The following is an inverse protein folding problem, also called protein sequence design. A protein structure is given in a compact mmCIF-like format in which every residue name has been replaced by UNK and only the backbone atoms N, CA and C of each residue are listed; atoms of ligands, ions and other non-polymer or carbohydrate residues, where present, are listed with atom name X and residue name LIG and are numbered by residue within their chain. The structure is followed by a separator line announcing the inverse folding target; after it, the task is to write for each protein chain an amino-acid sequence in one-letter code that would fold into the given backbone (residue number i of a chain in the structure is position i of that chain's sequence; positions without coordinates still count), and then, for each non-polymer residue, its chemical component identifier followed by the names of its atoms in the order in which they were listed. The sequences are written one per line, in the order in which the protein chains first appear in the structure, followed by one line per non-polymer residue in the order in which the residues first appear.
data_IF_010442099864
#
_entry.id   IF_010442099864
#
_cell.length_a   1.000
_cell.length_b   1.000
_cell.length_c   1.000
_cell.angle_alpha   90.00
_cell.angle_beta   90.00
_cell.angle_gamma   90.00
#
_symmetry.space_group_name_H-M   'P 1'
#
loop_
_entity.id
_entity.type
_entity.pdbx_description
1 polymer ?
#
# COMPACT_ATOMS: atom_id res chain seq x y z
N UNK A 1 3.25 -3.05 18.49
CA UNK A 1 4.33 -2.91 17.00
C UNK A 1 4.69 -1.37 16.91
N UNK A 2 6.30 -1.58 16.38
CA UNK A 2 7.56 -0.40 16.91
C UNK A 2 7.01 0.66 15.46
N UNK A 3 6.42 1.74 14.83
CA UNK A 3 6.31 2.51 14.34
C UNK A 3 7.04 3.05 14.17
N UNK A 4 8.42 2.61 13.28
CA UNK A 4 9.64 2.71 13.22
C UNK A 4 9.37 3.09 11.31
N UNK A 5 11.07 3.53 10.75
CA UNK A 5 10.85 2.96 9.35
C UNK A 5 10.96 1.19 8.68
N UNK A 6 10.20 0.78 8.15
CA UNK A 6 9.90 -0.45 8.38
C UNK A 6 10.62 -1.18 7.39
N UNK A 7 10.46 -1.13 6.06
CA UNK A 7 10.94 -2.28 4.89
C UNK A 7 9.85 -3.24 5.25
N UNK A 8 9.04 -3.85 4.12
CA UNK A 8 8.58 -5.12 3.92
C UNK A 8 9.10 -6.13 4.36
N UNK A 9 8.23 -6.81 5.11
CA UNK A 9 8.99 -8.19 5.64
C UNK A 9 8.92 -9.47 4.54
N UNK A 10 10.14 -9.46 4.83
CA UNK A 10 10.40 -10.92 3.24
C UNK A 10 10.50 -11.85 3.88
N UNK A 11 9.31 -12.44 4.23
CA UNK A 11 8.94 -13.75 4.96
C UNK A 11 7.21 -14.79 4.04
N UNK A 12 7.74 -15.64 4.40
CA UNK A 12 6.77 -17.12 3.89
C UNK A 12 7.44 -17.29 2.11
N UNK A 13 5.98 -18.07 1.58
CA UNK A 13 6.28 -18.47 -0.02
C UNK A 13 6.71 -16.92 -0.80
N UNK A 14 7.26 -16.97 -2.10
CA UNK A 14 7.48 -15.69 -2.74
C UNK A 14 5.89 -15.90 -3.78
N UNK A 15 5.59 -14.75 -4.02
CA UNK A 15 4.62 -14.37 -5.07
C UNK A 15 4.39 -13.65 -6.22
N UNK A 16 3.80 -13.37 -6.95
CA UNK A 16 3.90 -12.98 -8.36
C UNK A 16 4.01 -11.30 -7.67
N UNK A 17 4.35 -10.55 -8.10
CA UNK A 17 4.34 -8.79 -7.68
C UNK A 17 3.41 -8.15 -7.38
N UNK A 18 2.70 -7.94 -6.59
CA UNK A 18 1.15 -7.51 -6.26
C UNK A 18 1.16 -6.59 -5.92
N UNK A 19 0.12 -5.33 -6.08
CA UNK A 19 -0.04 -4.42 -5.48
C UNK A 19 -1.32 -4.17 -4.26
N UNK A 20 -0.87 -4.13 -3.36
CA UNK A 20 -2.18 -3.65 -2.00
C UNK A 20 -3.20 -2.50 -2.49
N UNK A 21 -4.11 -2.62 -2.73
CA UNK A 21 -5.24 -1.67 -2.87
C UNK A 21 -5.41 -1.01 -1.31
N UNK A 22 -4.97 -0.02 -0.43
CA UNK A 22 -4.89 0.42 0.12
C UNK A 22 -6.79 1.17 1.09
N UNK A 23 -6.91 1.64 0.22
CA UNK A 23 -8.23 2.63 0.30
C UNK A 23 -8.28 3.95 -1.13
N UNK A 24 -9.12 4.54 -0.60
CA UNK A 24 -9.94 6.19 -1.44
C UNK A 24 -9.62 7.16 -0.81
N UNK A 25 -8.59 7.59 -1.38
CA UNK A 25 -8.38 9.38 -0.82
C UNK A 25 -9.48 10.43 -1.81
N UNK A 26 -10.00 11.25 -1.13
CA UNK A 26 -10.63 12.88 -1.56
C UNK A 26 -10.37 13.63 -1.71
N UNK A 27 -9.31 13.93 -0.58
CA UNK A 27 -8.66 15.07 -0.63
C UNK A 27 -7.33 14.91 -0.76
N UNK A 28 -6.54 16.12 -1.00
CA UNK A 28 -5.26 16.31 -1.60
C UNK A 28 -4.26 16.49 -1.00
N UNK A 29 -4.78 16.94 0.86
CA UNK A 29 -3.71 16.49 1.80
C UNK A 29 -3.84 15.38 2.53
N UNK A 30 -4.68 14.41 2.75
CA UNK A 30 -4.98 13.47 3.08
C UNK A 30 -4.44 11.90 2.27
N UNK A 31 -3.93 12.49 1.08
CA UNK A 31 -3.34 11.70 0.15
C UNK A 31 -1.81 11.84 0.56
N UNK A 32 -1.24 13.35 0.88
CA UNK A 32 -0.09 13.78 0.90
C UNK A 32 0.34 12.22 2.23
N UNK A 33 -0.93 12.84 3.30
CA UNK A 33 -0.15 12.38 4.59
C UNK A 33 -0.34 10.90 4.82
N UNK A 34 -1.07 9.92 3.45
CA UNK A 34 -1.40 8.98 3.29
C UNK A 34 0.02 8.10 2.95
N UNK A 35 0.28 8.42 1.32
CA UNK A 35 1.48 8.65 0.83
C UNK A 35 3.04 8.33 1.63
N UNK A 36 3.02 9.30 2.17
CA UNK A 36 4.33 9.74 3.01
C UNK A 36 4.25 8.46 4.24
N UNK A 37 3.17 8.29 4.78
CA UNK A 37 3.18 7.33 5.96
C UNK A 37 3.80 5.62 5.30
N UNK A 38 3.02 5.54 4.42
CA UNK A 38 3.45 4.35 3.63
C UNK A 38 4.92 4.14 2.74
N UNK A 39 5.47 5.25 2.71
CA UNK A 39 6.29 5.40 2.04
C UNK A 39 7.82 5.77 3.35
N UNK A 40 7.41 6.28 4.07
CA UNK A 40 7.95 6.13 5.57
C UNK A 40 8.20 4.73 6.27
N UNK A 41 7.35 3.38 5.71
CA UNK A 41 7.15 2.14 5.99
C UNK A 41 8.24 1.61 4.94
N UNK A 42 9.12 2.43 3.65
CA UNK A 42 9.29 1.65 2.79
C UNK A 42 8.52 0.50 1.76
N UNK A 43 7.13 1.17 1.42
CA UNK A 43 6.45 0.65 0.85
C UNK A 43 6.77 1.74 -0.59
N UNK A 44 6.50 1.49 -2.02
CA UNK A 44 6.17 2.49 -3.01
C UNK A 44 4.39 2.84 -2.76
N UNK A 45 4.98 3.48 -3.38
CA UNK A 45 3.28 4.38 -3.58
C UNK A 45 2.37 4.85 -4.78
N UNK A 46 1.52 4.52 -5.35
CA UNK A 46 0.85 4.86 -6.50
C UNK A 46 -0.54 5.55 -6.14
N UNK A 47 -0.94 6.86 -6.40
CA UNK A 47 -2.40 6.91 -6.24
C UNK A 47 -3.28 6.81 -8.20
N UNK A 48 -4.31 6.99 -8.13
CA UNK A 48 -4.99 6.26 -9.65
C UNK A 48 -6.26 6.93 -9.17
N UNK A 49 -6.93 7.99 -9.80
CA UNK A 49 -7.77 8.48 -9.88
C UNK A 49 -7.89 9.71 -10.00
N UNK A 50 -9.62 10.29 -10.06
CA UNK A 50 -9.80 11.56 -10.08
C UNK A 50 -9.47 12.48 -9.07
N UNK A 51 -9.39 13.53 -9.06
CA UNK A 51 -9.70 14.88 -7.83
C UNK A 51 -10.65 15.03 -7.50
N UNK A 52 -11.80 14.89 -6.30
CA UNK A 52 -12.84 14.67 -6.15
C UNK A 52 -13.68 13.76 -6.92
N UNK A 53 -13.55 12.57 -7.41
CA UNK A 53 -14.25 11.24 -7.43
C UNK A 53 -13.14 10.26 -6.92
N UNK A 54 -12.48 10.50 -6.02
CA UNK A 54 -11.84 9.17 -5.42
C UNK A 54 -10.03 8.75 -6.17
N UNK A 55 -9.29 9.04 -5.25
CA UNK A 55 -8.32 8.11 -5.80
C UNK A 55 -7.63 7.28 -4.94
N UNK A 56 -7.63 6.22 -5.45
CA UNK A 56 -7.09 4.68 -5.38
C UNK A 56 -5.47 4.55 -4.63
N UNK A 57 -5.20 4.19 -3.44
CA UNK A 57 -4.12 4.06 -3.45
C UNK A 57 -3.39 2.91 -3.33
N UNK A 58 -2.62 2.76 -4.07
CA UNK A 58 -1.98 1.38 -3.82
C UNK A 58 -0.57 1.15 -3.40
N UNK A 59 -0.09 0.53 -2.85
CA UNK A 59 1.11 -0.20 -2.34
C UNK A 59 1.78 -1.08 -2.84
N UNK A 60 3.41 -0.95 -2.83
CA UNK A 60 4.07 -2.06 -3.15
C UNK A 60 4.80 -1.83 -4.40
N UNK A 61 5.41 -3.03 -5.40
CA UNK A 61 4.84 -4.30 -5.50
C UNK A 61 5.29 -4.96 -4.20
N UNK A 62 4.58 -5.83 -3.45
CA UNK A 62 5.32 -7.07 -2.56
C UNK A 62 5.26 -8.26 -3.21
N UNK A 63 6.41 -8.88 -3.06
CA UNK A 63 6.55 -10.35 -3.93
C UNK A 63 6.98 -11.31 -3.08
N UNK A 64 6.45 -11.13 -1.35
CA UNK A 64 6.08 -12.29 -0.64
C UNK A 64 4.75 -12.49 0.04
N UNK A 65 4.39 -13.51 0.88
CA UNK A 65 3.59 -13.55 1.14
C UNK A 65 3.50 -12.87 2.85
N UNK A 66 4.31 -12.50 3.24
CA UNK A 66 4.90 -11.82 5.03
C UNK A 66 4.64 -10.57 4.59
N UNK A 67 5.13 -9.96 3.41
CA UNK A 67 4.95 -8.68 2.86
C UNK A 67 3.40 -8.14 2.52
N UNK A 68 3.14 -9.13 1.81
CA UNK A 68 1.78 -8.92 2.11
C UNK A 68 0.99 -8.98 2.69
N UNK A 69 0.53 -10.20 3.95
CA UNK A 69 0.03 -9.94 5.24
C UNK A 69 0.54 -8.85 6.09
N UNK A 70 1.44 -8.42 5.78
CA UNK A 70 2.53 -6.97 7.08
C UNK A 70 1.42 -6.05 6.34
N UNK A 71 1.34 -5.71 4.69
CA UNK A 71 0.70 -4.39 4.06
C UNK A 71 -0.59 -4.41 4.49
N UNK A 72 -1.63 -5.10 4.47
CA UNK A 72 -2.62 -5.53 5.05
C UNK A 72 -2.85 -5.18 6.63
N UNK A 73 -2.04 -5.53 6.94
CA UNK A 73 -1.70 -5.08 8.42
C UNK A 73 -1.75 -3.56 9.11
N UNK A 74 -0.96 -3.51 8.57
CA UNK A 74 -0.20 -2.05 8.19
C UNK A 74 -1.36 -1.07 8.02
N UNK A 75 -1.94 -1.19 7.24
CA UNK A 75 -2.89 0.03 6.18
C UNK A 75 -4.02 -0.49 7.76
N UNK A 76 -4.93 -1.62 8.16
CA UNK A 76 -5.59 -1.91 8.88
C UNK A 76 -5.06 -0.98 10.50
N UNK A 77 -4.41 -1.16 10.64
CA UNK A 77 -3.74 -0.32 11.91
C UNK A 77 -3.66 1.25 11.47
N UNK A 78 -3.41 1.70 10.40
CA UNK A 78 -4.00 2.73 9.96
C UNK A 78 -5.02 3.87 9.56
N UNK A 79 -6.09 2.52 9.95
CA UNK A 79 -7.38 2.94 9.92
C UNK A 79 -8.17 2.76 8.40
N UNK A 80 -7.42 1.76 7.70
CA UNK A 80 -7.69 1.27 6.53
C UNK A 80 -8.28 0.11 6.28
N UNK A 81 -9.43 -0.29 6.87
CA UNK A 81 -9.94 -1.72 7.23
C UNK A 81 -10.06 -2.65 6.36
N UNK A 82 -10.00 -2.30 4.72
CA UNK A 82 -10.66 -2.86 4.04
C UNK A 82 -9.73 -2.70 2.89
N UNK A 83 -8.03 -3.53 3.13
CA UNK A 83 -7.36 -3.15 2.04
C UNK A 83 -7.27 -4.40 1.53
N UNK A 84 -6.74 -4.58 0.52
CA UNK A 84 -6.63 -6.07 -0.08
C UNK A 84 -5.85 -6.15 -1.43
N UNK A 85 -5.03 -7.10 -1.68
CA UNK A 85 -4.18 -7.76 -3.00
C UNK A 85 -5.06 -7.23 -4.40
N UNK A 86 -4.57 -6.51 -4.97
CA UNK A 86 -5.58 -5.47 -6.32
C UNK A 86 -4.26 -6.40 -7.57
N UNK A 87 -5.02 -6.88 -8.76
CA UNK A 87 -5.03 -7.23 -9.94
C UNK A 87 -4.88 -5.83 -10.74
N UNK A 88 -5.82 -5.17 -10.34
CA UNK A 88 -5.68 -3.61 -11.09
C UNK A 88 -4.83 -2.65 -11.90
N UNK A 89 -4.08 -2.76 -10.46
CA UNK A 89 -2.59 -2.05 -10.77
C UNK A 89 -1.49 -2.72 -11.01
N UNK A 90 -0.61 -2.66 -11.54
CA UNK A 90 0.63 -3.57 -11.56
C UNK A 90 1.80 -2.32 -11.34
N UNK A 91 2.92 -2.30 -10.60
CA UNK A 91 3.98 -1.16 -10.52
C UNK A 91 5.00 -2.25 -10.96
N UNK A 92 4.91 -1.83 -12.62
CA UNK A 92 5.70 -2.02 -13.67
C UNK A 92 7.41 -1.99 -13.78
N UNK A 93 8.52 -2.94 -13.94
CA UNK A 93 9.57 -2.29 -13.90
C UNK A 93 10.26 -1.80 -15.41
N UNK A 94 10.11 -0.28 -15.47
CA UNK A 94 10.65 0.04 -16.78
C UNK A 94 12.12 -0.72 -16.92
#
# INVERSE_FOLDING_TARGET
MRLGPGKPENSGPEIEPTAVHVGILTGFTEAGRAIAFFEGQGYQTRTIGAEKLGRRLYVGPVTSQGALDQAIALAAEAGFPNAYPSDLFRFWKF
#
